data_IF_391175468777
#
_entry.id   IF_391175468777
#
_cell.length_a   1.000
_cell.length_b   1.000
_cell.length_c   1.000
_cell.angle_alpha   90.00
_cell.angle_beta   90.00
_cell.angle_gamma   90.00
#
_symmetry.space_group_name_H-M   'P 1'
#
loop_
_entity.id
_entity.type
_entity.pdbx_description
1 polymer ?
#
# COMPACT_ATOMS: atom_id res chain seq x y z
N UNK A 1 -19.98 -121.92 44.02
CA UNK A 1 -20.65 -120.55 42.74
C UNK A 1 -20.86 -119.92 43.89
N UNK A 2 -19.89 -118.78 43.21
CA UNK A 2 -20.38 -117.35 43.68
C UNK A 2 -19.76 -116.47 42.49
N UNK A 3 -20.37 -115.69 41.45
CA UNK A 3 -19.85 -115.31 40.33
C UNK A 3 -20.12 -113.89 41.08
N UNK A 4 -18.66 -113.08 40.80
CA UNK A 4 -18.19 -112.11 41.12
C UNK A 4 -18.96 -110.98 39.93
N UNK A 5 -19.27 -109.78 40.28
CA UNK A 5 -19.85 -108.65 39.39
C UNK A 5 -18.54 -107.46 39.51
N UNK A 6 -17.82 -107.88 38.27
CA UNK A 6 -17.19 -106.56 38.00
C UNK A 6 -17.81 -105.30 37.62
N UNK A 7 -17.53 -104.30 38.53
CA UNK A 7 -18.37 -102.79 38.04
C UNK A 7 -16.92 -102.15 37.23
N UNK A 8 -17.13 -102.01 36.31
CA UNK A 8 -16.27 -100.89 35.52
C UNK A 8 -16.62 -99.84 35.99
N UNK A 9 -15.81 -98.92 36.25
CA UNK A 9 -16.54 -97.15 36.63
C UNK A 9 -15.14 -96.58 35.71
N UNK A 10 -16.19 -95.84 35.26
CA UNK A 10 -15.80 -95.11 33.55
C UNK A 10 -15.11 -93.67 34.88
N UNK A 11 -13.94 -93.55 34.42
CA UNK A 11 -13.36 -92.24 34.85
C UNK A 11 -13.83 -91.39 33.87
N UNK A 12 -14.58 -90.37 34.43
CA UNK A 12 -14.83 -88.95 33.20
C UNK A 12 -13.89 -88.44 33.34
N UNK A 13 -13.14 -87.83 31.80
CA UNK A 13 -12.10 -87.16 31.95
C UNK A 13 -13.18 -85.74 31.71
N UNK A 14 -12.53 -84.94 33.06
CA UNK A 14 -13.12 -82.96 32.64
C UNK A 14 -12.19 -82.85 31.80
N UNK A 15 -12.86 -81.93 30.59
CA UNK A 15 -11.62 -81.07 30.72
C UNK A 15 -10.87 -80.27 31.03
N UNK A 16 -9.49 -80.17 30.75
CA UNK A 16 -8.38 -80.07 31.74
C UNK A 16 -8.63 -78.01 31.13
N UNK A 17 -9.17 -76.84 31.90
CA UNK A 17 -9.10 -75.98 31.97
C UNK A 17 -7.53 -75.46 30.89
N UNK A 18 -7.98 -74.71 29.96
CA UNK A 18 -6.78 -74.18 28.99
C UNK A 18 -6.32 -73.43 30.06
N UNK A 19 -4.28 -73.52 30.69
CA UNK A 19 -4.14 -72.71 31.79
C UNK A 19 -3.86 -71.30 30.76
N UNK A 20 -4.85 -70.59 31.45
CA UNK A 20 -4.28 -68.97 31.07
C UNK A 20 -2.14 -68.53 31.21
N UNK A 21 -2.07 -68.77 30.16
CA UNK A 21 -0.55 -68.04 30.24
C UNK A 21 -0.76 -67.20 30.88
N UNK A 22 0.48 -66.42 31.75
CA UNK A 22 0.65 -65.69 32.55
C UNK A 22 0.41 -64.19 31.55
N UNK A 23 -1.15 -63.69 31.91
CA UNK A 23 -1.09 -61.97 31.02
C UNK A 23 0.26 -61.59 30.35
N UNK A 24 0.66 -61.51 29.01
CA UNK A 24 1.05 -60.37 28.71
C UNK A 24 0.31 -59.43 28.88
N UNK A 25 1.23 -58.46 29.45
CA UNK A 25 1.02 -56.80 29.35
C UNK A 25 -0.15 -56.16 27.98
N UNK A 26 -1.32 -55.70 28.54
CA UNK A 26 -1.93 -54.51 27.20
C UNK A 26 -0.56 -53.89 26.76
N UNK A 27 -0.53 -54.50 25.55
CA UNK A 27 0.44 -53.62 24.44
C UNK A 27 -0.59 -52.53 23.49
N UNK A 28 -0.25 -51.51 23.61
CA UNK A 28 -1.21 -50.48 22.84
C UNK A 28 -0.19 -49.58 21.44
N UNK A 29 -0.62 -49.51 20.22
CA UNK A 29 -0.22 -48.71 19.46
C UNK A 29 -0.98 -47.59 19.01
N UNK A 30 -0.33 -46.47 18.02
CA UNK A 30 -0.61 -45.57 17.72
C UNK A 30 -0.45 -44.46 16.89
N UNK A 31 -1.28 -44.60 15.35
CA UNK A 31 -0.30 -43.72 14.55
C UNK A 31 -1.74 -42.61 14.32
N UNK A 32 -1.19 -41.70 13.58
CA UNK A 32 -2.14 -40.61 13.13
C UNK A 32 -1.04 -40.15 11.98
N UNK A 33 -1.54 -38.95 10.85
CA UNK A 33 -0.50 -37.92 10.38
C UNK A 33 -0.77 -36.66 11.24
N UNK A 34 1.00 -36.64 10.88
CA UNK A 34 2.25 -35.75 11.45
C UNK A 34 1.77 -34.60 11.16
N UNK A 35 0.34 -33.95 10.17
CA UNK A 35 0.00 -32.69 10.39
C UNK A 35 -1.56 -32.78 9.94
N UNK A 36 -2.35 -31.86 10.15
CA UNK A 36 -3.39 -31.37 9.64
C UNK A 36 -4.13 -30.27 9.54
N UNK A 37 -4.89 -29.48 8.80
CA UNK A 37 -5.88 -28.66 8.62
C UNK A 37 -6.24 -28.68 10.16
N UNK A 38 -6.82 -27.11 10.42
CA UNK A 38 -7.81 -26.99 11.50
C UNK A 38 -9.05 -27.18 11.04
N UNK A 39 -9.48 -27.86 12.41
CA UNK A 39 -10.66 -28.65 12.31
C UNK A 39 -10.86 -29.50 11.66
N UNK A 40 -9.99 -30.24 10.43
CA UNK A 40 -9.88 -31.06 9.57
C UNK A 40 -9.99 -32.58 10.18
N UNK A 41 -10.86 -33.47 10.21
CA UNK A 41 -10.94 -34.88 10.42
C UNK A 41 -9.94 -35.82 10.31
N UNK A 42 -9.32 -35.87 11.50
CA UNK A 42 -7.98 -36.84 11.30
C UNK A 42 -8.47 -38.11 11.76
N UNK A 43 -8.09 -39.49 11.08
CA UNK A 43 -8.40 -40.69 11.92
C UNK A 43 -6.49 -41.08 12.92
N UNK A 44 -7.16 -41.18 14.07
CA UNK A 44 -6.05 -41.80 14.99
C UNK A 44 -6.37 -43.43 14.91
N UNK A 45 -5.69 -43.85 14.22
CA UNK A 45 -5.37 -45.59 14.16
C UNK A 45 -4.47 -46.47 14.94
N UNK A 46 -4.66 -47.58 16.11
CA UNK A 46 -3.84 -48.16 16.41
C UNK A 46 -4.90 -49.89 16.60
N UNK A 47 -4.20 -50.04 16.87
CA UNK A 47 -4.08 -52.02 17.77
C UNK A 47 -4.00 -52.34 19.42
N UNK A 48 -4.70 -52.65 19.69
CA UNK A 48 -4.92 -53.31 21.43
C UNK A 48 -4.29 -54.68 21.19
N UNK A 49 -3.38 -55.04 21.85
CA UNK A 49 -2.65 -56.60 21.89
C UNK A 49 -2.48 -57.08 23.16
N UNK A 50 -3.08 -58.44 23.66
CA UNK A 50 -3.97 -58.90 22.78
C UNK A 50 -5.08 -58.46 22.95
N UNK A 51 -5.85 -58.50 21.87
CA UNK A 51 -7.35 -58.02 21.31
C UNK A 51 -8.53 -58.07 23.25
N UNK A 52 -9.29 -57.31 23.54
CA UNK A 52 -9.88 -57.55 24.50
C UNK A 52 -11.80 -57.42 23.84
N UNK A 53 -12.40 -58.21 24.04
CA UNK A 53 -13.75 -58.27 23.95
C UNK A 53 -14.39 -56.81 24.69
N UNK A 54 -15.42 -55.85 24.18
CA UNK A 54 -15.90 -54.79 24.02
C UNK A 54 -14.76 -53.89 24.74
N UNK A 55 -13.61 -54.03 24.91
CA UNK A 55 -12.67 -52.85 25.09
C UNK A 55 -12.65 -51.25 24.43
N UNK A 56 -13.21 -50.49 25.11
CA UNK A 56 -13.11 -49.08 24.74
C UNK A 56 -11.82 -48.08 25.13
N UNK A 57 -11.18 -47.77 24.01
CA UNK A 57 -10.10 -47.18 23.99
C UNK A 57 -10.34 -45.46 24.46
N UNK A 58 -9.47 -44.80 25.16
CA UNK A 58 -9.67 -43.18 25.12
C UNK A 58 -8.66 -42.41 24.55
N UNK A 59 -9.00 -41.48 23.05
CA UNK A 59 -8.14 -40.67 22.90
C UNK A 59 -7.34 -39.66 24.11
N UNK A 60 -6.48 -39.40 24.17
CA UNK A 60 -6.09 -38.35 25.20
C UNK A 60 -5.15 -37.28 24.25
N UNK A 61 -5.02 -35.78 24.74
CA UNK A 61 -4.20 -34.64 24.26
C UNK A 61 -3.47 -34.83 26.10
N UNK A 62 -2.69 -34.92 25.98
CA UNK A 62 -2.36 -34.54 27.44
C UNK A 62 -2.73 -35.61 28.43
N UNK A 63 -3.49 -34.91 29.81
CA UNK A 63 -4.40 -35.22 30.63
C UNK A 63 -5.91 -35.35 30.36
N UNK A 64 -6.12 -34.82 28.67
CA UNK A 64 -7.32 -34.02 28.44
C UNK A 64 -8.16 -34.95 27.04
N UNK A 65 -9.23 -35.97 27.76
CA UNK A 65 -9.72 -36.48 26.86
C UNK A 65 -10.91 -35.83 25.80
N UNK A 66 -10.21 -36.41 24.33
CA UNK A 66 -10.58 -36.40 23.02
C UNK A 66 -11.85 -36.68 22.60
N UNK A 67 -11.76 -38.40 22.41
CA UNK A 67 -12.40 -39.27 22.53
C UNK A 67 -12.63 -40.54 22.57
N UNK A 68 -13.23 -41.38 22.07
CA UNK A 68 -13.35 -42.81 22.91
C UNK A 68 -13.34 -43.79 21.33
N UNK A 69 -13.15 -44.95 21.28
CA UNK A 69 -13.47 -46.02 20.45
C UNK A 69 -13.34 -47.23 21.25
N UNK A 70 -14.39 -48.23 20.57
CA UNK A 70 -14.44 -49.58 20.59
C UNK A 70 -13.73 -50.37 19.43
N UNK A 71 -12.84 -51.06 20.42
CA UNK A 71 -11.57 -52.02 20.02
C UNK A 71 -12.62 -53.35 19.35
N UNK A 72 -11.86 -53.76 17.92
CA UNK A 72 -12.81 -54.60 17.49
C UNK A 72 -11.62 -55.99 17.48
N UNK A 73 -12.63 -56.97 16.92
CA UNK A 73 -12.16 -58.62 17.51
C UNK A 73 -10.98 -58.74 17.11
N UNK A 74 -10.26 -57.87 16.21
CA UNK A 74 -8.87 -57.91 15.48
C UNK A 74 -8.03 -57.22 16.55
N UNK A 75 -8.45 -56.42 17.53
CA UNK A 75 -7.56 -55.35 18.52
C UNK A 75 -7.58 -54.05 17.51
N UNK A 76 -8.37 -53.98 16.40
CA UNK A 76 -7.42 -52.35 15.68
C UNK A 76 -9.17 -51.65 16.31
N UNK A 77 -8.33 -50.48 15.97
CA UNK A 77 -9.52 -49.05 16.50
C UNK A 77 -9.24 -48.06 15.59
N UNK A 78 -10.14 -47.38 15.62
CA UNK A 78 -10.78 -46.58 14.49
C UNK A 78 -11.03 -45.48 15.46
N UNK A 79 -10.11 -43.66 15.67
CA UNK A 79 -11.14 -42.69 16.25
C UNK A 79 -10.97 -41.66 15.03
N UNK A 80 -12.18 -41.17 14.59
CA UNK A 80 -11.78 -39.89 13.91
C UNK A 80 -11.93 -38.73 14.67
N UNK A 81 -11.65 -38.28 14.81
CA UNK A 81 -11.14 -36.66 15.34
C UNK A 81 -11.16 -35.25 14.74
N UNK A 82 -11.84 -34.33 14.79
CA UNK A 82 -11.86 -32.78 14.44
C UNK A 82 -10.70 -32.11 15.05
N UNK A 83 -9.26 -32.12 14.76
CA UNK A 83 -8.35 -31.34 15.65
C UNK A 83 -8.24 -30.17 15.69
N UNK A 84 -8.40 -29.15 16.71
CA UNK A 84 -8.45 -28.23 16.83
C UNK A 84 -7.56 -27.12 17.52
N UNK A 85 -6.64 -28.33 18.06
CA UNK A 85 -5.41 -27.85 18.90
C UNK A 85 -4.11 -28.78 18.42
N UNK A 86 -2.76 -27.98 18.02
CA UNK A 86 -1.45 -29.13 18.70
C UNK A 86 -1.20 -29.93 19.35
N UNK A 87 -0.81 -31.13 19.82
CA UNK A 87 -0.12 -31.23 20.38
C UNK A 87 0.63 -32.75 20.51
N UNK A 88 0.60 -33.59 21.42
CA UNK A 88 0.91 -35.27 21.78
C UNK A 88 0.13 -35.56 22.10
N UNK A 89 -0.64 -36.73 21.42
CA UNK A 89 -1.88 -37.19 21.16
C UNK A 89 -1.49 -39.09 21.60
N UNK A 90 -2.27 -39.71 22.69
CA UNK A 90 -1.80 -41.29 22.97
C UNK A 90 -3.58 -41.87 23.55
N UNK A 91 -3.28 -42.63 23.45
CA UNK A 91 -4.31 -44.06 23.67
C UNK A 91 -4.34 -44.49 25.11
N UNK A 92 -5.01 -44.33 25.74
CA UNK A 92 -5.12 -45.32 26.68
C UNK A 92 -6.78 -46.33 27.04
N UNK A 93 -6.30 -47.37 28.04
CA UNK A 93 -6.98 -48.85 28.23
C UNK A 93 -6.69 -49.18 29.76
N UNK A 94 -7.55 -49.12 30.39
CA UNK A 94 -6.86 -49.31 31.79
C UNK A 94 -5.71 -48.86 32.17
N UNK A 95 -4.74 -49.87 32.47
CA UNK A 95 -3.36 -49.13 32.80
C UNK A 95 -2.40 -49.15 31.72
N UNK A 96 -3.22 -49.49 30.59
CA UNK A 96 -2.29 -49.48 29.30
C UNK A 96 -2.03 -48.64 28.20
N UNK A 97 -0.78 -47.39 27.91
CA UNK A 97 -1.02 -46.47 27.09
C UNK A 97 -0.04 -46.29 25.96
N UNK A 98 -0.29 -45.81 25.22
CA UNK A 98 0.34 -46.20 23.79
C UNK A 98 1.65 -45.41 23.48
N UNK A 99 2.64 -45.69 22.56
CA UNK A 99 3.26 -44.14 22.08
C UNK A 99 2.67 -42.89 21.73
N UNK A 100 3.43 -41.83 22.26
CA UNK A 100 2.66 -40.59 21.68
C UNK A 100 3.17 -40.21 19.99
N UNK A 101 1.97 -39.63 19.54
CA UNK A 101 1.94 -38.86 18.08
C UNK A 101 1.34 -37.41 18.41
N UNK A 102 2.04 -36.97 17.69
CA UNK A 102 2.10 -35.24 17.69
C UNK A 102 1.75 -34.81 16.37
N UNK A 103 0.26 -33.98 16.05
CA UNK A 103 -0.23 -33.81 15.21
C UNK A 103 0.03 -32.04 15.33
N UNK A 104 0.70 -31.91 13.94
CA UNK A 104 0.87 -30.27 14.26
C UNK A 104 -0.57 -30.01 13.17
N UNK A 105 -0.82 -28.01 13.59
CA UNK A 105 -2.17 -28.18 12.35
C UNK A 105 -1.54 -26.91 11.41
N UNK A 106 -1.86 -27.07 10.81
CA UNK A 106 -2.01 -25.72 9.37
C UNK A 106 -2.54 -24.86 9.44
N UNK A 107 -2.79 -23.88 9.79
CA UNK A 107 -3.92 -22.81 10.19
C UNK A 107 -4.53 -22.01 9.05
N UNK A 108 -5.22 -21.25 9.59
CA UNK A 108 -5.81 -20.59 7.92
C UNK A 108 -5.13 -19.07 8.16
N UNK A 109 -4.61 -18.25 7.15
CA UNK A 109 -4.40 -16.89 7.06
C UNK A 109 -5.00 -16.01 6.05
N UNK A 110 -5.89 -15.70 6.33
CA UNK A 110 -6.95 -14.71 5.86
C UNK A 110 -6.12 -13.36 5.04
N UNK A 111 -6.17 -12.50 4.45
CA UNK A 111 -5.31 -11.20 3.85
C UNK A 111 -6.08 -10.76 2.73
N UNK A 112 -6.49 -8.88 3.05
CA UNK A 112 -7.28 -8.32 2.35
C UNK A 112 -6.67 -6.74 2.06
N UNK A 113 -6.61 -6.85 1.26
CA UNK A 113 -6.40 -4.67 0.91
C UNK A 113 -7.98 -4.05 1.09
N UNK A 114 -7.95 -2.99 1.62
CA UNK A 114 -9.21 -2.36 1.98
C UNK A 114 -9.06 -0.82 1.45
N UNK A 115 -9.34 -0.30 0.63
CA UNK A 115 -9.40 1.15 0.37
C UNK A 115 -8.86 1.14 -1.02
N UNK A 116 -8.32 2.46 -1.46
CA UNK A 116 -7.98 2.69 -3.06
C UNK A 116 -6.00 2.74 -3.06
N UNK A 117 -6.11 2.14 -4.25
CA UNK A 117 -4.64 1.70 -4.69
C UNK A 117 -4.19 3.10 -5.07
N UNK A 118 -3.98 4.30 -4.67
CA UNK A 118 -3.67 5.60 -5.26
C UNK A 118 -3.23 6.66 -4.22
N UNK A 119 -1.94 6.47 -4.58
CA UNK A 119 -0.85 7.54 -3.73
C UNK A 119 -1.84 8.65 -2.88
N UNK A 120 -1.18 8.89 -1.88
CA UNK A 120 -1.84 9.74 -0.48
C UNK A 120 -3.31 9.37 -0.18
N UNK A 121 -3.82 8.43 -1.06
CA UNK A 121 -5.55 7.98 -0.37
C UNK A 121 -5.02 6.82 0.26
N UNK A 122 -6.27 6.82 1.80
CA UNK A 122 -6.51 5.33 2.44
C UNK A 122 -6.14 4.15 1.91
N UNK A 123 -5.27 3.40 2.58
CA UNK A 123 -5.13 2.16 1.99
C UNK A 123 -4.69 1.18 2.97
N UNK A 124 -5.89 -0.06 3.64
CA UNK A 124 -5.33 -0.44 4.82
C UNK A 124 -5.04 -2.25 4.36
N UNK A 125 -4.48 -2.96 5.28
CA UNK A 125 -4.25 -4.62 4.82
C UNK A 125 -5.21 -4.70 6.27
N UNK A 126 -5.75 -5.92 6.24
CA UNK A 126 -6.45 -5.97 7.06
C UNK A 126 -6.17 -8.05 6.52
N UNK A 127 -5.73 -8.32 7.84
CA UNK A 127 -5.59 -9.94 8.28
C UNK A 127 -6.25 -11.02 9.17
N UNK A 128 -6.39 -12.08 9.41
CA UNK A 128 -6.96 -12.53 9.71
C UNK A 128 -6.26 -14.15 10.17
N UNK A 129 -5.79 -14.70 10.89
CA UNK A 129 -4.90 -16.32 11.34
C UNK A 129 -6.40 -16.86 12.30
N UNK A 130 -6.79 -18.21 11.71
CA UNK A 130 -7.62 -19.44 12.31
C UNK A 130 -7.01 -20.75 12.82
N UNK A 131 -6.88 -21.08 13.60
CA UNK A 131 -7.11 -20.35 14.90
C UNK A 131 -6.75 -19.32 15.22
N UNK A 132 -7.37 -18.42 16.29
CA UNK A 132 -6.34 -17.68 16.80
C UNK A 132 -5.09 -17.74 17.49
N UNK A 133 -4.88 -18.56 18.33
CA UNK A 133 -3.64 -19.62 18.41
C UNK A 133 -3.02 -19.80 18.10
N UNK A 134 -2.82 -19.44 16.58
CA UNK A 134 -1.54 -19.41 15.53
C UNK A 134 -1.47 -18.25 15.72
N UNK A 135 -1.72 -17.14 15.84
CA UNK A 135 -1.25 -15.71 16.05
C UNK A 135 0.08 -15.33 16.75
N UNK A 136 0.94 -14.24 16.29
CA UNK A 136 0.39 -13.47 16.52
C UNK A 136 0.60 -13.70 15.04
N UNK A 137 0.35 -12.50 14.05
CA UNK A 137 0.62 -11.69 12.29
C UNK A 137 2.16 -11.00 12.78
N UNK A 138 3.06 -10.75 11.75
CA UNK A 138 3.76 -9.93 11.42
C UNK A 138 3.33 -9.36 9.96
N UNK A 139 3.59 -7.80 9.97
CA UNK A 139 3.28 -7.44 8.52
C UNK A 139 3.99 -6.55 8.41
N UNK A 140 4.83 -6.65 6.87
CA UNK A 140 6.21 -5.72 6.46
C UNK A 140 5.66 -5.10 4.98
N UNK A 141 6.17 -4.05 5.17
CA UNK A 141 5.76 -2.73 3.86
C UNK A 141 6.84 -2.16 4.11
N UNK A 142 7.61 -1.21 2.81
CA UNK A 142 8.70 -0.61 2.90
C UNK A 142 9.38 -1.04 4.32
N UNK A 143 9.35 0.75 4.70
CA UNK A 143 10.02 1.07 6.51
C UNK A 143 8.94 0.59 7.41
N UNK A 144 7.46 -0.09 7.12
CA UNK A 144 6.66 -0.97 7.93
C UNK A 144 7.10 -2.09 8.25
N UNK A 145 7.17 -2.38 9.92
CA UNK A 145 7.90 -3.63 10.08
C UNK A 145 6.63 -3.87 11.72
N UNK A 146 5.35 -4.59 11.93
CA UNK A 146 4.57 -4.43 12.83
C UNK A 146 3.79 -6.04 13.03
N UNK A 147 4.08 -6.25 14.46
CA UNK A 147 3.79 -7.27 14.80
C UNK A 147 2.33 -7.14 15.87
N UNK A 148 1.42 -7.67 15.37
CA UNK A 148 -0.05 -7.44 15.61
C UNK A 148 -0.78 -8.98 16.19
N UNK A 149 -1.93 -8.86 17.05
CA UNK A 149 -2.27 -9.90 17.33
C UNK A 149 -2.87 -11.44 16.36
N UNK A 150 -3.86 -11.73 16.78
CA UNK A 150 -4.42 -13.07 15.73
C UNK A 150 -5.58 -12.33 14.40
N UNK A 151 -5.76 -10.97 15.15
CA UNK A 151 -6.22 -10.23 13.72
C UNK A 151 -5.31 -8.71 13.52
N UNK A 152 -5.53 -8.48 12.45
CA UNK A 152 -4.63 -7.21 12.25
C UNK A 152 -5.63 -6.57 11.17
N UNK A 153 -5.38 -4.74 11.60
CA UNK A 153 -5.82 -4.02 10.65
C UNK A 153 -4.69 -2.92 10.87
N UNK A 154 -4.01 -2.42 9.24
CA UNK A 154 -2.78 -1.97 9.49
C UNK A 154 -3.12 -0.89 8.30
N UNK A 155 -2.65 0.10 8.57
CA UNK A 155 -2.36 1.16 7.60
C UNK A 155 -1.33 1.42 6.87
N UNK A 156 -1.26 0.89 5.14
CA UNK A 156 -0.17 0.73 4.59
C UNK A 156 0.17 2.65 4.12
N UNK A 157 1.66 2.71 4.17
CA UNK A 157 2.75 3.84 3.63
C UNK A 157 1.97 3.83 2.06
N UNK A 158 1.10 4.88 1.71
CA UNK A 158 0.66 5.30 0.51
C UNK A 158 1.34 6.52 -0.34
N UNK A 159 2.23 7.49 0.52
CA UNK A 159 2.61 8.24 -0.34
C UNK A 159 3.51 8.38 -1.35
N UNK A 160 3.90 7.08 -2.00
CA UNK A 160 4.80 7.15 -2.71
C UNK A 160 3.87 6.40 -4.11
N UNK A 161 4.10 6.77 -5.30
CA UNK A 161 3.36 6.21 -6.57
C UNK A 161 4.26 4.85 -6.40
N UNK A 162 3.84 3.96 -7.96
CA UNK A 162 4.71 2.76 -7.54
C UNK A 162 3.92 1.39 -6.82
N UNK A 163 4.43 0.35 -6.78
CA UNK A 163 4.27 -1.32 -6.41
C UNK A 163 4.37 -0.42 -4.85
N UNK A 164 3.79 -1.64 -3.91
CA UNK A 164 4.32 -1.31 -2.61
C UNK A 164 4.51 -3.33 -2.36
N UNK A 165 5.48 -3.75 -2.65
CA UNK A 165 5.60 -5.34 -1.63
C UNK A 165 4.68 -5.50 -0.09
N UNK A 166 3.96 -6.31 0.30
CA UNK A 166 3.61 -6.52 0.85
C UNK A 166 3.87 -7.64 1.63
N UNK A 167 3.92 -8.48 2.96
CA UNK A 167 4.46 -9.56 3.17
C UNK A 167 3.98 -9.79 4.64
N UNK A 168 3.20 -10.77 4.92
CA UNK A 168 2.27 -11.00 6.13
C UNK A 168 2.61 -12.21 6.55
N UNK A 169 3.50 -12.42 7.34
CA UNK A 169 3.45 -13.79 8.26
C UNK A 169 3.46 -14.41 9.26
N UNK A 170 2.70 -15.55 10.08
CA UNK A 170 2.17 -16.03 11.11
C UNK A 170 3.65 -16.00 12.02
N UNK A 171 3.71 -15.51 13.14
CA UNK A 171 4.82 -15.87 14.33
C UNK A 171 4.14 -16.94 15.28
N UNK A 172 3.67 -18.07 15.12
CA UNK A 172 3.11 -19.29 15.40
C UNK A 172 3.88 -19.79 16.92
N UNK A 173 2.83 -20.31 18.28
CA UNK A 173 3.82 -20.88 19.09
C UNK A 173 3.80 -22.77 18.13
N UNK A 174 4.90 -23.08 19.03
CA UNK A 174 5.01 -24.55 18.59
C UNK A 174 3.71 -25.19 18.14
N UNK A 175 4.15 -26.13 17.53
CA UNK A 175 2.89 -26.78 16.83
C UNK A 175 1.83 -26.62 16.11
N UNK A 176 1.89 -25.21 15.69
CA UNK A 176 1.35 -25.00 14.10
C UNK A 176 2.31 -24.37 13.40
N UNK A 177 1.84 -24.56 12.18
CA UNK A 177 2.74 -24.39 10.71
C UNK A 177 2.66 -22.80 10.84
N UNK A 178 4.12 -22.33 10.67
CA UNK A 178 4.15 -21.00 10.08
C UNK A 178 3.51 -20.72 8.65
N UNK A 179 2.92 -19.77 8.24
CA UNK A 179 2.00 -19.01 6.85
C UNK A 179 2.91 -17.70 6.58
N UNK A 180 2.92 -17.56 5.01
CA UNK A 180 3.28 -16.51 4.68
C UNK A 180 2.48 -16.35 3.55
N UNK A 181 2.11 -14.98 3.46
CA UNK A 181 1.60 -14.29 2.37
C UNK A 181 2.35 -12.95 1.79
N UNK A 182 2.15 -13.23 0.10
CA UNK A 182 2.63 -11.89 -0.15
C UNK A 182 1.39 -11.17 -1.40
N UNK A 183 1.95 -9.77 -1.24
CA UNK A 183 0.64 -9.50 -1.94
C UNK A 183 1.53 -8.19 -2.48
N UNK A 184 0.94 -7.60 -4.11
CA UNK A 184 1.55 -6.29 -4.52
C UNK A 184 0.43 -5.21 -4.14
N UNK A 185 0.59 -4.08 -3.52
CA UNK A 185 -0.70 -3.58 -4.30
C UNK A 185 0.04 -1.99 -5.03
N UNK A 186 -0.58 -1.67 -6.12
CA UNK A 186 0.43 -0.83 -7.61
C UNK A 186 -0.49 0.60 -7.41
N UNK A 187 0.32 1.28 -6.48
CA UNK A 187 -0.25 2.62 -6.20
C UNK A 187 -0.21 3.53 -7.21
N UNK A 188 -1.46 3.51 -8.19
CA UNK A 188 -1.65 4.58 -9.31
C UNK A 188 -1.70 6.40 -8.92
N UNK A 189 -0.48 7.13 -9.75
CA UNK A 189 -1.07 8.66 -9.47
C UNK A 189 -2.13 8.89 -9.09
N UNK A 190 -1.97 9.62 -8.11
CA UNK A 190 -3.86 10.18 -7.97
C UNK A 190 -4.03 11.72 -9.40
N UNK A 191 -5.69 12.13 -9.62
CA UNK A 191 -5.80 12.75 -10.57
C UNK A 191 -6.20 14.35 -9.57
N UNK A 192 -5.41 15.01 -9.85
CA UNK A 192 -5.35 16.41 -9.33
C UNK A 192 -6.32 17.55 -9.78
N UNK A 193 -7.37 18.10 -9.63
CA UNK A 193 -7.79 19.58 -10.35
C UNK A 193 -8.05 20.73 -9.50
N UNK A 194 -8.88 21.62 -9.96
CA UNK A 194 -9.80 22.60 -8.96
C UNK A 194 -10.45 21.93 -8.23
N UNK A 195 -10.41 22.36 -6.88
CA UNK A 195 -11.31 22.15 -5.98
C UNK A 195 -10.60 21.26 -5.08
N UNK A 196 -9.51 20.22 -5.55
CA UNK A 196 -8.97 19.08 -4.84
C UNK A 196 -8.26 19.30 -3.45
N UNK A 197 -8.81 19.04 -2.53
CA UNK A 197 -7.51 18.98 -1.11
C UNK A 197 -7.58 17.77 -0.46
N UNK A 198 -5.91 17.86 -0.56
CA UNK A 198 -4.75 16.76 -0.19
C UNK A 198 -3.73 17.00 -0.28
N UNK A 199 -3.20 16.01 1.09
CA UNK A 199 -1.56 16.36 1.24
C UNK A 199 -0.43 16.41 -0.10
N UNK A 200 -1.42 15.90 -0.82
CA UNK A 200 -0.18 15.04 -2.29
C UNK A 200 -0.47 16.72 -2.87
N UNK A 201 -1.62 17.76 -2.65
CA UNK A 201 -1.36 18.66 -3.36
C UNK A 201 -0.31 19.64 -2.80
N UNK A 202 -0.11 19.74 -1.49
CA UNK A 202 0.78 20.53 -0.81
C UNK A 202 2.40 19.85 -1.40
N UNK A 203 2.44 18.56 -1.35
CA UNK A 203 3.57 17.89 -2.02
C UNK A 203 3.67 17.97 -3.90
N UNK A 204 2.98 18.87 -4.76
CA UNK A 204 2.81 18.98 -5.69
C UNK A 204 3.50 20.28 -5.54
N UNK A 205 2.71 21.59 -4.98
CA UNK A 205 3.34 22.56 -5.20
C UNK A 205 4.83 22.73 -4.42
N UNK A 206 5.14 21.63 -3.24
CA UNK A 206 6.73 22.05 -3.10
C UNK A 206 7.85 21.53 -4.17
N UNK A 207 6.48 20.18 -4.90
CA UNK A 207 7.86 19.75 -6.09
C UNK A 207 7.89 21.21 -7.04
N UNK A 208 6.57 21.78 -7.90
CA UNK A 208 6.83 22.05 -8.75
C UNK A 208 7.94 23.54 -8.01
N UNK A 209 7.57 24.22 -7.04
CA UNK A 209 8.44 25.18 -6.59
C UNK A 209 10.01 24.86 -6.45
N UNK A 210 10.33 23.48 -6.40
CA UNK A 210 11.86 22.83 -6.11
C UNK A 210 12.63 22.82 -7.82
N UNK A 211 11.19 23.16 -8.76
CA UNK A 211 11.67 23.33 -10.42
C UNK A 211 12.07 24.59 -10.77
N UNK A 212 11.51 25.48 -9.62
CA UNK A 212 11.43 26.92 -9.92
C UNK A 212 10.35 27.37 -10.24
N UNK A 213 9.19 26.79 -10.36
CA UNK A 213 7.94 27.24 -10.75
C UNK A 213 7.12 28.11 -9.81
N UNK A 214 6.72 28.92 -10.39
CA UNK A 214 5.89 29.90 -9.34
C UNK A 214 4.71 29.01 -8.36
N UNK A 215 4.50 29.34 -7.58
CA UNK A 215 3.78 28.91 -6.50
C UNK A 215 2.78 29.47 -5.83
N UNK A 216 1.56 29.41 -5.23
CA UNK A 216 1.10 30.63 -4.45
C UNK A 216 1.37 30.02 -2.95
N UNK A 217 1.56 28.92 -2.56
CA UNK A 217 2.19 28.51 -1.37
C UNK A 217 2.22 26.68 -1.31
N UNK A 218 2.19 26.38 -0.13
CA UNK A 218 2.22 24.97 0.19
C UNK A 218 0.98 24.45 0.68
N UNK A 219 -0.26 24.90 0.81
CA UNK A 219 -1.03 24.59 1.05
C UNK A 219 -1.66 23.20 0.84
N UNK A 220 -2.95 22.32 1.15
CA UNK A 220 -3.36 21.54 0.38
C UNK A 220 -4.41 21.52 -0.61
N UNK A 221 -5.17 22.66 -0.83
CA UNK A 221 -6.01 23.05 -1.69
C UNK A 221 -5.69 23.14 -2.89
N UNK A 222 -6.03 22.64 -4.11
CA UNK A 222 -6.11 23.36 -5.55
C UNK A 222 -7.02 24.08 -5.43
N UNK A 223 -6.18 25.47 -5.71
CA UNK A 223 -7.01 26.51 -5.98
C UNK A 223 -6.42 27.01 -7.79
N UNK A 224 -7.25 28.25 -8.11
CA UNK A 224 -6.66 28.87 -9.24
C UNK A 224 -5.13 29.34 -9.66
N UNK A 225 -5.00 30.04 -8.20
CA UNK A 225 -3.68 29.96 -8.76
C UNK A 225 -2.22 29.03 -8.71
N UNK A 226 -2.88 27.80 -7.99
CA UNK A 226 -2.19 26.77 -8.18
C UNK A 226 -2.36 25.88 -9.57
N UNK A 227 -3.11 25.98 -10.36
CA UNK A 227 -3.91 25.39 -11.23
C UNK A 227 -2.96 26.15 -12.63
N UNK A 228 -2.90 27.56 -11.98
CA UNK A 228 -2.06 28.67 -13.27
C UNK A 228 -0.33 28.06 -13.37
N UNK A 229 -0.23 27.85 -11.92
CA UNK A 229 1.02 27.14 -11.53
C UNK A 229 1.60 25.83 -12.94
N UNK A 230 0.40 24.72 -12.23
CA UNK A 230 0.14 23.78 -13.20
C UNK A 230 0.27 23.53 -14.74
N UNK A 231 -0.62 24.93 -15.06
CA UNK A 231 -0.34 25.33 -16.53
C UNK A 231 1.35 25.56 -17.15
N UNK A 232 1.85 26.45 -16.35
CA UNK A 232 3.07 26.84 -16.89
C UNK A 232 3.81 25.37 -16.73
N UNK A 233 4.03 24.48 -16.00
CA UNK A 233 4.62 23.37 -16.25
C UNK A 233 4.02 22.35 -17.22
N UNK A 234 2.80 22.07 -17.52
CA UNK A 234 2.88 21.74 -18.72
C UNK A 234 3.51 22.23 -19.97
N UNK A 235 2.94 24.22 -20.22
CA UNK A 235 3.64 24.48 -21.41
C UNK A 235 5.13 24.29 -21.60
N UNK A 236 5.94 24.43 -20.22
CA UNK A 236 7.58 24.19 -20.35
C UNK A 236 7.75 23.03 -20.86
N UNK A 237 6.81 21.93 -20.37
CA UNK A 237 7.51 20.31 -20.60
C UNK A 237 6.45 19.70 -21.95
N UNK A 238 5.49 20.47 -22.60
CA UNK A 238 5.08 20.16 -24.02
C UNK A 238 4.36 19.34 -23.57
N UNK A 239 3.07 19.54 -22.82
CA UNK A 239 2.15 18.57 -22.13
C UNK A 239 0.84 19.16 -22.38
N UNK A 240 -0.43 18.78 -22.89
CA UNK A 240 -1.41 19.35 -23.26
C UNK A 240 -2.00 20.40 -21.56
N UNK A 241 -2.49 21.41 -22.04
CA UNK A 241 -2.90 22.86 -21.36
C UNK A 241 -4.04 22.39 -20.61
N UNK A 242 -4.33 21.39 -19.78
CA UNK A 242 -5.56 20.72 -18.96
C UNK A 242 -5.59 21.31 -18.00
N UNK A 243 -5.49 21.99 -17.37
CA UNK A 243 -4.39 22.37 -15.72
C UNK A 243 -5.07 21.33 -14.80
N UNK A 244 -5.03 20.08 -14.81
CA UNK A 244 -5.18 19.13 -14.04
C UNK A 244 -3.49 18.32 -13.80
N UNK A 245 -3.72 17.39 -12.88
CA UNK A 245 -2.32 16.57 -12.46
C UNK A 245 -2.58 15.40 -13.36
N UNK A 246 -2.60 15.25 -13.80
CA UNK A 246 -2.67 13.24 -14.70
C UNK A 246 -1.68 12.22 -14.41
N UNK A 247 -1.77 10.93 -15.33
CA UNK A 247 -0.81 10.17 -15.03
C UNK A 247 0.60 10.50 -15.82
N UNK A 248 0.29 11.40 -16.98
CA UNK A 248 1.26 11.82 -18.20
C UNK A 248 1.89 13.21 -17.76
N UNK A 249 1.38 14.18 -16.25
CA UNK A 249 1.52 14.92 -16.09
C UNK A 249 2.94 14.52 -14.70
N UNK A 250 2.61 13.44 -13.88
CA UNK A 250 3.09 12.90 -12.62
C UNK A 250 4.29 12.03 -14.01
N UNK A 251 4.33 11.64 -14.58
CA UNK A 251 5.73 10.81 -15.04
C UNK A 251 6.67 12.28 -15.74
N UNK A 252 5.88 12.87 -16.18
CA UNK A 252 6.61 13.96 -16.61
C UNK A 252 7.46 15.17 -15.36
N UNK A 253 6.88 14.83 -14.19
CA UNK A 253 7.08 15.72 -13.11
C UNK A 253 8.30 14.78 -12.37
N UNK A 254 8.23 13.83 -12.63
CA UNK A 254 9.77 12.55 -12.12
C UNK A 254 10.95 12.59 -12.89
N UNK A 255 10.31 13.00 -14.26
CA UNK A 255 11.84 13.32 -15.32
C UNK A 255 11.82 14.81 -16.10
N UNK A 256 11.85 15.82 -15.33
CA UNK A 256 11.55 16.74 -16.27
C UNK A 256 12.42 17.17 -17.38
N UNK A 257 12.10 18.07 -18.21
CA UNK A 257 13.07 18.76 -18.83
C UNK A 257 13.55 20.15 -18.16
N UNK A 258 14.32 20.48 -17.99
CA UNK A 258 14.51 21.87 -17.08
C UNK A 258 15.14 22.64 -18.43
N UNK A 259 14.07 23.57 -18.30
CA UNK A 259 14.80 24.99 -19.39
C UNK A 259 15.93 25.74 -19.54
N UNK A 260 16.73 26.30 -20.25
CA UNK A 260 17.45 27.11 -20.10
C UNK A 260 17.42 28.38 -20.23
N UNK A 261 17.77 29.81 -19.52
CA UNK A 261 17.63 30.76 -20.10
C UNK A 261 18.08 30.82 -21.97
N UNK A 262 17.23 31.67 -22.19
CA UNK A 262 17.87 31.71 -23.77
C UNK A 262 19.18 33.02 -24.13
N UNK A 263 18.92 33.59 -23.04
CA UNK A 263 20.14 34.61 -23.46
C UNK A 263 20.68 34.85 -22.18
N UNK A 264 22.30 34.96 -22.72
CA UNK A 264 23.36 35.44 -21.67
C UNK A 264 23.58 36.51 -21.18
N UNK A 265 23.36 37.76 -21.70
CA UNK A 265 23.60 39.08 -21.37
C UNK A 265 22.28 39.83 -21.53
N UNK A 266 22.47 40.31 -20.39
CA UNK A 266 22.44 40.70 -19.23
C UNK A 266 21.95 39.90 -18.63
N UNK A 267 23.79 39.33 -17.22
CA UNK A 267 22.99 37.36 -16.86
C UNK A 267 22.03 37.23 -15.82
N UNK A 268 21.56 38.77 -15.23
CA UNK A 268 19.91 39.15 -14.93
C UNK A 268 19.42 39.71 -15.38
N UNK A 269 18.03 39.19 -15.76
CA UNK A 269 16.96 39.65 -16.83
C UNK A 269 15.62 38.96 -16.67
N UNK A 270 14.65 39.49 -17.84
CA UNK A 270 13.67 38.76 -17.87
C UNK A 270 13.43 38.61 -19.07
N UNK A 271 12.98 37.25 -19.35
CA UNK A 271 12.36 36.44 -20.41
C UNK A 271 10.69 36.20 -20.29
N UNK A 272 10.24 36.87 -22.00
CA UNK A 272 9.04 36.70 -21.95
C UNK A 272 8.73 35.44 -23.37
N UNK A 273 8.48 34.13 -23.34
CA UNK A 273 8.36 33.43 -24.33
C UNK A 273 7.02 33.00 -24.78
N UNK A 274 6.70 33.88 -26.27
CA UNK A 274 5.50 33.86 -26.21
C UNK A 274 5.10 32.69 -26.94
N UNK A 275 5.86 31.43 -27.61
CA UNK A 275 5.30 30.37 -28.09
C UNK A 275 4.75 29.73 -27.29
N UNK A 276 5.54 29.25 -26.00
CA UNK A 276 4.92 28.82 -24.54
C UNK A 276 4.27 28.95 -23.59
N UNK A 277 3.96 31.15 -23.91
CA UNK A 277 3.38 31.60 -23.29
C UNK A 277 3.91 31.10 -21.65
N UNK A 278 5.12 31.82 -21.38
CA UNK A 278 5.62 31.25 -20.10
C UNK A 278 6.63 32.81 -19.74
N UNK A 279 6.87 33.12 -18.83
CA UNK A 279 7.96 33.82 -18.44
C UNK A 279 8.99 33.48 -17.44
N UNK A 280 10.18 33.81 -17.60
CA UNK A 280 11.20 33.20 -17.04
C UNK A 280 12.04 34.45 -16.35
N UNK A 281 12.68 34.53 -14.79
CA UNK A 281 12.98 35.29 -14.28
C UNK A 281 14.38 35.08 -14.50
N UNK A 282 15.57 35.36 -14.82
CA UNK A 282 17.07 34.74 -14.76
C UNK A 282 17.80 35.67 -13.99
N UNK A 283 18.65 34.82 -12.90
CA UNK A 283 19.78 35.72 -12.10
C UNK A 283 21.04 34.68 -12.21
N UNK A 284 21.64 35.28 -12.61
CA UNK A 284 23.36 34.99 -12.43
C UNK A 284 23.54 34.03 -13.43
N UNK A 285 22.62 33.88 -15.00
CA UNK A 285 22.60 33.50 -16.37
C UNK A 285 21.74 31.57 -15.89
N UNK A 286 21.21 31.84 -14.63
CA UNK A 286 20.47 30.63 -14.17
C UNK A 286 19.05 31.32 -13.98
N UNK A 287 17.99 29.90 -14.50
CA UNK A 287 16.20 30.73 -14.43
C UNK A 287 15.80 30.18 -12.87
N UNK A 288 15.32 31.17 -12.40
CA UNK A 288 15.29 31.11 -10.94
C UNK A 288 13.78 31.34 -10.30
N UNK A 289 13.21 31.35 -11.41
CA UNK A 289 11.22 31.70 -11.41
C UNK A 289 10.95 31.60 -12.87
N UNK A 290 10.08 30.34 -12.64
CA UNK A 290 9.11 29.83 -14.32
C UNK A 290 7.57 30.64 -13.91
N UNK A 291 6.95 31.17 -14.62
CA UNK A 291 5.44 31.73 -14.59
C UNK A 291 4.40 31.66 -15.69
N UNK A 292 3.70 30.91 -15.67
CA UNK A 292 2.67 31.22 -16.51
C UNK A 292 2.38 33.04 -16.78
N UNK A 293 2.31 32.99 -18.07
CA UNK A 293 1.95 34.26 -18.64
C UNK A 293 1.01 34.06 -20.07
N UNK A 294 -0.30 35.10 -20.26
CA UNK A 294 -0.69 35.32 -21.34
C UNK A 294 -0.56 36.57 -22.08
N UNK A 295 -0.01 36.47 -23.12
CA UNK A 295 0.09 38.01 -24.07
C UNK A 295 -0.67 37.63 -25.28
N UNK A 296 -0.28 38.70 -26.02
CA UNK A 296 -1.29 39.33 -27.40
C UNK A 296 -2.09 38.09 -27.71
N UNK A 297 -3.66 37.71 -28.08
CA UNK A 297 -4.58 36.98 -28.12
C UNK A 297 -5.47 37.47 -28.83
N UNK A 298 -5.97 38.79 -28.63
CA UNK A 298 -7.00 39.40 -29.33
C UNK A 298 -6.38 39.68 -30.92
N UNK A 299 -7.73 39.90 -31.50
CA UNK A 299 -7.14 40.06 -33.11
C UNK A 299 -6.85 41.52 -32.97
N UNK A 300 -6.01 41.85 -34.17
CA UNK A 300 -5.76 43.27 -34.38
C UNK A 300 -4.35 43.77 -33.21
N UNK A 301 -4.10 42.94 -32.12
CA UNK A 301 -3.46 43.14 -30.70
C UNK A 301 -1.88 42.22 -31.29
N UNK A 302 -1.03 42.68 -30.73
CA UNK A 302 0.27 42.04 -30.64
C UNK A 302 1.29 42.66 -29.48
N UNK A 303 2.24 41.76 -28.92
CA UNK A 303 3.07 41.89 -27.81
C UNK A 303 4.65 41.93 -28.59
N UNK A 304 4.83 43.21 -28.95
CA UNK A 304 6.35 43.34 -29.15
C UNK A 304 7.37 43.06 -28.94
N UNK A 305 8.10 42.32 -29.76
CA UNK A 305 9.35 41.32 -29.45
C UNK A 305 10.63 41.70 -29.74
N UNK A 306 11.56 41.75 -28.96
CA UNK A 306 12.71 42.15 -28.76
C UNK A 306 13.36 42.51 -27.20
N UNK A 307 14.75 43.99 -26.89
CA UNK A 307 15.16 43.67 -26.10
C UNK A 307 14.41 45.20 -25.46
N UNK A 308 13.98 45.29 -24.13
CA UNK A 308 13.49 46.20 -23.58
C UNK A 308 14.15 46.35 -22.20
N UNK A 309 13.65 47.58 -21.48
CA UNK A 309 14.21 47.53 -20.14
C UNK A 309 12.25 47.97 -19.32
N UNK A 310 12.75 47.78 -17.50
CA UNK A 310 11.67 48.41 -17.20
C UNK A 310 12.04 49.85 -16.76
N UNK A 311 10.67 50.88 -17.41
CA UNK A 311 11.14 52.23 -17.27
C UNK A 311 10.43 52.84 -16.58
N UNK A 312 9.25 52.12 -16.13
CA UNK A 312 8.26 52.56 -15.11
C UNK A 312 7.31 51.20 -14.65
N UNK A 313 6.87 51.88 -13.42
CA UNK A 313 6.21 50.77 -12.51
C UNK A 313 5.17 51.68 -11.72
N UNK A 314 3.92 51.46 -11.59
CA UNK A 314 2.90 52.05 -10.62
C UNK A 314 2.61 50.89 -9.58
N UNK A 315 2.50 51.35 -8.50
CA UNK A 315 1.81 50.68 -7.29
C UNK A 315 0.20 50.45 -7.17
N UNK A 316 -0.44 49.51 -7.25
CA UNK A 316 -1.87 48.93 -7.13
C UNK A 316 -2.50 49.20 -8.53
N UNK A 317 -3.44 49.78 -8.52
CA UNK A 317 -4.26 49.59 -9.66
C UNK A 317 -4.54 50.81 -10.58
N UNK A 318 -3.92 50.13 -12.08
CA UNK A 318 -3.93 51.30 -12.84
C UNK A 318 -4.49 51.31 -14.50
N UNK A 319 -5.35 52.20 -14.59
CA UNK A 319 -6.68 52.19 -15.51
C UNK A 319 -6.01 52.70 -16.90
N UNK A 320 -6.08 51.72 -17.42
CA UNK A 320 -5.69 52.20 -19.25
C UNK A 320 -7.19 52.05 -20.15
N UNK A 321 -7.12 52.43 -21.62
CA UNK A 321 -8.29 52.22 -22.75
C UNK A 321 -8.38 51.03 -22.52
N UNK A 322 -7.58 50.05 -22.51
CA UNK A 322 -7.65 48.58 -23.07
C UNK A 322 -7.60 47.71 -21.18
N UNK A 323 -8.04 48.20 -19.98
CA UNK A 323 -8.77 47.08 -18.91
C UNK A 323 -7.69 48.07 -17.70
N UNK A 324 -7.76 47.28 -16.60
CA UNK A 324 -7.69 47.42 -15.60
C UNK A 324 -6.39 46.07 -15.47
N UNK A 325 -4.92 47.34 -14.52
CA UNK A 325 -3.61 46.36 -14.56
C UNK A 325 -3.30 46.46 -13.29
N UNK A 326 -2.71 45.49 -12.22
CA UNK A 326 -2.38 45.47 -11.37
C UNK A 326 -0.80 45.20 -11.16
N UNK A 327 -0.24 46.49 -10.41
CA UNK A 327 0.89 46.57 -10.19
C UNK A 327 2.00 46.59 -11.74
N UNK A 328 1.22 47.20 -12.62
CA UNK A 328 2.12 47.19 -13.83
C UNK A 328 3.94 47.89 -13.63
N UNK A 329 4.14 47.20 -14.31
CA UNK A 329 5.84 47.17 -14.71
C UNK A 329 6.00 47.26 -16.20
N UNK A 330 5.68 48.85 -16.76
CA UNK A 330 6.09 49.11 -17.97
C UNK A 330 7.69 48.86 -18.75
N UNK A 331 7.86 48.41 -20.01
CA UNK A 331 8.92 47.97 -20.42
C UNK A 331 9.14 48.86 -21.99
N UNK A 332 7.86 49.11 -22.80
CA UNK A 332 7.68 49.11 -23.98
C UNK A 332 6.32 50.07 -24.49
N UNK A 333 6.31 51.68 -24.78
CA UNK A 333 4.90 52.25 -25.11
C UNK A 333 3.90 52.12 -23.80
N UNK A 334 3.03 51.51 -23.97
CA UNK A 334 2.13 51.12 -23.34
C UNK A 334 1.67 49.68 -23.20
N UNK A 335 2.84 48.72 -23.44
CA UNK A 335 3.14 47.64 -22.78
C UNK A 335 3.81 47.11 -21.34
N UNK A 336 2.95 46.25 -20.44
CA UNK A 336 3.60 46.17 -19.49
C UNK A 336 3.51 44.40 -18.98
N UNK A 337 4.16 44.06 -18.08
CA UNK A 337 4.34 43.02 -17.05
C UNK A 337 2.89 43.53 -15.92
N UNK A 338 2.68 42.63 -15.90
CA UNK A 338 1.04 43.15 -15.24
C UNK A 338 0.10 41.50 -14.19
N UNK A 339 -0.51 41.85 -13.09
CA UNK A 339 -1.28 41.23 -12.65
C UNK A 339 -2.80 41.72 -13.08
N UNK A 340 -3.72 40.99 -12.07
CA UNK A 340 -5.38 42.18 -11.45
C UNK A 340 -6.10 40.68 -12.63
N UNK A 341 -5.91 40.05 -13.36
CA UNK A 341 -6.64 39.01 -14.28
C UNK A 341 -6.38 37.38 -14.07
N UNK A 342 -7.28 36.48 -14.15
CA UNK A 342 -6.46 35.40 -14.38
C UNK A 342 -5.69 34.93 -15.60
N UNK A 343 -4.43 34.41 -15.58
CA UNK A 343 -3.60 33.53 -16.65
C UNK A 343 -4.02 32.51 -17.18
N UNK A 344 -5.03 32.44 -18.29
CA UNK A 344 -5.31 31.26 -19.07
C UNK A 344 -4.45 30.48 -19.98
N UNK A 345 -4.05 29.17 -20.26
CA UNK A 345 -3.06 28.27 -20.90
C UNK A 345 -3.01 29.18 -22.21
N UNK A 346 -3.38 29.94 -22.48
CA UNK A 346 -3.31 30.65 -23.99
C UNK A 346 -3.63 32.24 -24.27
N UNK A 347 -3.06 32.80 -25.14
CA UNK A 347 -2.90 34.06 -25.80
C UNK A 347 -4.60 34.59 -25.26
N UNK A 348 -4.48 36.05 -24.64
CA UNK A 348 -5.15 36.93 -24.18
C UNK A 348 -5.44 38.05 -23.69
N UNK A 349 -4.41 38.34 -23.92
CA UNK A 349 -4.05 40.41 -23.65
C UNK A 349 -4.31 40.71 -24.90
N UNK A 350 -4.97 42.01 -24.64
CA UNK A 350 -4.30 43.24 -25.84
C UNK A 350 -2.94 43.30 -25.99
N UNK A 351 -2.00 42.79 -25.36
CA UNK A 351 -0.53 43.01 -25.85
C UNK A 351 0.39 42.73 -24.40
N UNK A 352 -0.39 43.38 -23.73
CA UNK A 352 0.36 43.62 -22.07
C UNK A 352 0.87 42.15 -21.89
N UNK A 353 2.06 41.63 -20.88
CA UNK A 353 2.10 40.77 -20.05
C UNK A 353 1.66 40.25 -19.04
N UNK A 354 0.45 39.38 -18.74
CA UNK A 354 0.10 38.86 -17.88
C UNK A 354 0.37 38.00 -17.21
N UNK A 355 0.98 37.98 -15.96
CA UNK A 355 1.28 37.05 -15.03
C UNK A 355 0.00 36.76 -13.71
N UNK A 356 0.74 35.44 -13.08
CA UNK A 356 -0.78 35.87 -12.11
C UNK A 356 -0.39 36.56 -10.56
N UNK A 357 -1.27 37.13 -9.62
CA UNK A 357 -1.12 38.21 -9.02
C UNK A 357 0.07 37.74 -7.75
N UNK A 358 0.14 36.50 -7.03
CA UNK A 358 1.34 36.46 -6.48
C UNK A 358 2.49 36.44 -6.83
N UNK A 359 2.86 36.30 -8.53
CA UNK A 359 3.87 36.79 -9.18
C UNK A 359 4.21 37.73 -9.41
N UNK A 360 3.37 38.75 -9.70
CA UNK A 360 3.76 40.09 -10.29
C UNK A 360 4.10 40.60 -8.88
N UNK A 361 3.12 40.51 -7.43
CA UNK A 361 3.52 41.12 -6.40
C UNK A 361 4.68 40.67 -6.09
N UNK A 362 5.51 39.58 -6.03
CA UNK A 362 7.01 39.63 -5.89
C UNK A 362 7.46 40.21 -7.13
N UNK A 363 7.56 39.96 -7.99
CA UNK A 363 8.67 40.30 -9.60
C UNK A 363 8.01 42.40 -9.00
N UNK A 364 7.16 42.91 -8.82
CA UNK A 364 7.31 44.53 -8.75
C UNK A 364 7.90 45.27 -8.32
N UNK A 365 8.58 44.30 -6.96
CA UNK A 365 9.55 44.96 -5.57
C UNK A 365 10.61 44.22 -5.71
N UNK A 366 10.59 43.39 -6.33
CA UNK A 366 12.13 42.47 -6.51
C UNK A 366 12.91 43.55 -7.45
N UNK A 367 12.28 43.29 -8.67
CA UNK A 367 12.94 43.88 -10.31
C UNK A 367 12.94 45.33 -9.95
N UNK A 368 14.32 46.07 -10.10
CA UNK A 368 15.00 47.08 -10.14
C UNK A 368 14.12 48.04 -11.30
N UNK A 369 14.01 49.02 -11.78
CA UNK A 369 14.22 49.99 -12.87
C UNK A 369 14.97 49.86 -14.01
N UNK A 370 15.16 49.66 -14.86
CA UNK A 370 16.33 49.37 -15.86
C UNK A 370 16.70 47.99 -16.05
N UNK A 371 15.24 47.12 -15.34
CA UNK A 371 15.75 45.83 -15.66
C UNK A 371 15.37 45.24 -17.13
N UNK A 372 16.28 44.18 -17.53
CA UNK A 372 16.25 43.99 -19.22
C UNK A 372 14.67 42.98 -19.08
N UNK A 373 14.12 43.80 -20.17
CA UNK A 373 13.10 42.46 -20.71
C UNK A 373 13.11 41.56 -22.09
N UNK A 374 13.47 40.45 -22.24
CA UNK A 374 13.28 40.07 -23.57
C UNK A 374 12.07 39.75 -23.76
N UNK A 375 11.63 39.56 -24.99
CA UNK A 375 10.11 39.34 -25.41
C UNK A 375 10.50 38.31 -26.73
N UNK A 376 10.14 37.04 -27.06
CA UNK A 376 10.58 36.66 -28.42
C UNK A 376 9.57 35.22 -28.50
N UNK A 377 9.40 35.08 -29.88
CA UNK A 377 8.45 33.97 -29.93
C UNK A 377 9.05 32.63 -30.01
#
# INVERSE_FOLDING_TARGET
MRRALIVLVSLAAWPMAASAQPGQAPELTLTAPKATTYLHKVDFVGRLSPAAQDARVRLLRGSRLIAYARVRDSGFFKIPVEVASPGPFHVAWLTATSNEVTVRIRPRLDVKLVGTQVAGAPLRLEAAVTPAAAGPIRVRVANLDRRVGSVASVDLPTRQIGSLQIKVTTEPPSGYDKLHRELTATLRAPNLSLGTTSQTVSDLARQLAALHYAVPGFGPSFGEDLQESVWAFQKVQGLERTGTVDAAFWTRLGQPRIPRARYLEPASHIEVDKTRQVLYLVRNGQITLISPTATAGIAGYYTPEGRFAIYEKRTGWDTSPLGVLWNPMYFVGGYAIHGGDPVPPYPASHGCVRVPDFVISRLFYSEPYGETVYVYS
#
